data_IF_150396419552
#
_entry.id   IF_150396419552
#
_cell.length_a   1.000
_cell.length_b   1.000
_cell.length_c   1.000
_cell.angle_alpha   90.00
_cell.angle_beta   90.00
_cell.angle_gamma   90.00
#
_symmetry.space_group_name_H-M   'P 1'
#
loop_
_entity.id
_entity.type
_entity.pdbx_description
1 polymer ?
#
# COMPACT_ATOMS: atom_id res chain seq x y z
N UNK A 1 -6.16 -11.12 -1.57
CA UNK A 1 -4.99 -11.06 -2.38
C UNK A 1 -4.66 -9.14 -2.70
N UNK A 2 -3.39 -8.70 -2.76
CA UNK A 2 -3.27 -7.15 -2.96
C UNK A 2 -3.48 -7.06 -4.39
N UNK A 3 -4.13 -5.87 -5.12
CA UNK A 3 -4.15 -5.37 -6.12
C UNK A 3 -4.07 -4.11 -6.50
N UNK A 4 -3.82 -3.91 -7.62
CA UNK A 4 -3.26 -2.21 -8.23
C UNK A 4 -4.51 -1.36 -7.66
N UNK A 5 -4.39 -0.60 -7.01
CA UNK A 5 -5.51 0.48 -6.21
C UNK A 5 -6.44 -0.01 -5.17
N UNK A 6 -5.79 -0.85 -4.58
CA UNK A 6 -5.96 -1.25 -3.22
C UNK A 6 -5.62 -0.15 -2.17
N UNK A 7 -6.72 0.01 -1.19
CA UNK A 7 -5.87 0.70 0.23
C UNK A 7 -5.27 -0.38 0.67
N UNK A 8 -4.25 0.10 1.54
CA UNK A 8 -3.48 -0.76 2.41
C UNK A 8 -2.84 -0.41 3.24
N UNK A 9 -2.22 -0.63 4.60
CA UNK A 9 -1.68 -0.03 5.56
C UNK A 9 -0.22 -0.78 5.73
N UNK A 10 1.03 -0.35 5.90
CA UNK A 10 1.81 -1.39 6.06
C UNK A 10 1.70 -1.83 7.63
N UNK A 11 2.12 -3.19 8.14
CA UNK A 11 1.68 -3.55 9.20
C UNK A 11 2.20 -3.19 10.61
N UNK A 12 1.92 -3.04 11.52
CA UNK A 12 2.37 -2.04 12.93
C UNK A 12 2.31 -0.85 12.82
N UNK A 13 1.78 -0.01 11.77
CA UNK A 13 1.66 1.33 11.04
C UNK A 13 0.46 1.61 10.93
N UNK A 14 0.04 3.21 10.86
CA UNK A 14 -1.68 3.36 10.82
C UNK A 14 -1.66 4.14 9.59
N UNK A 15 -0.55 4.64 8.66
CA UNK A 15 -0.65 5.01 7.72
C UNK A 15 -1.73 4.87 6.68
N UNK A 16 -2.19 5.27 6.16
CA UNK A 16 -2.92 4.60 4.51
C UNK A 16 -2.38 4.67 4.08
N UNK A 17 -2.31 3.65 2.70
CA UNK A 17 -1.81 3.98 0.84
C UNK A 17 -2.42 3.46 0.63
N UNK A 18 -2.26 3.93 -1.17
CA UNK A 18 -2.55 2.64 -2.31
C UNK A 18 -1.28 2.25 -3.28
N UNK A 19 -1.93 1.00 -3.48
CA UNK A 19 -1.22 0.26 -4.01
C UNK A 19 -0.97 0.82 -5.30
N UNK A 20 0.20 1.14 -6.05
CA UNK A 20 0.25 1.38 -7.48
C UNK A 20 0.96 0.89 -8.58
N UNK A 21 1.69 -0.31 -8.01
CA UNK A 21 1.88 -1.11 -8.98
C UNK A 21 2.08 -2.64 -8.01
N UNK A 22 2.08 -3.68 -8.88
CA UNK A 22 2.60 -5.08 -8.42
C UNK A 22 3.21 -6.08 -9.22
N UNK A 23 4.15 -6.17 -8.74
CA UNK A 23 5.40 -6.81 -9.13
C UNK A 23 5.16 -8.35 -9.21
N UNK A 24 6.01 -8.84 -9.92
CA UNK A 24 5.40 -10.67 -10.20
C UNK A 24 6.26 -10.86 -8.99
N UNK A 25 7.13 -10.39 -8.13
CA UNK A 25 8.04 -11.38 -7.09
C UNK A 25 7.60 -10.90 -5.63
N UNK A 26 6.19 -10.75 -5.77
CA UNK A 26 5.49 -10.38 -4.45
C UNK A 26 5.96 -9.07 -3.69
N UNK A 27 6.45 -7.82 -4.51
CA UNK A 27 6.80 -6.82 -4.48
C UNK A 27 5.80 -6.08 -4.70
N UNK A 28 5.30 -5.08 -3.58
CA UNK A 28 4.40 -4.14 -4.62
C UNK A 28 4.56 -2.88 -4.08
N UNK A 29 4.35 -2.03 -5.16
CA UNK A 29 4.36 -0.42 -4.96
C UNK A 29 3.34 0.39 -4.15
N UNK A 30 3.42 1.26 -2.79
CA UNK A 30 2.17 2.11 -2.29
C UNK A 30 2.83 3.44 -2.65
N UNK A 31 1.73 4.52 -2.22
CA UNK A 31 2.15 5.59 -2.34
C UNK A 31 1.26 6.20 -1.12
N UNK A 32 2.25 6.85 -0.12
CA UNK A 32 0.93 7.21 0.84
C UNK A 32 0.23 8.19 0.69
N UNK A 33 -0.95 8.12 1.36
CA UNK A 33 -2.29 9.24 0.42
C UNK A 33 -1.57 10.82 1.44
N UNK A 34 -1.43 10.36 2.24
CA UNK A 34 -1.68 11.67 3.28
C UNK A 34 -0.25 12.41 3.76
N UNK A 35 1.37 12.21 2.51
CA UNK A 35 2.50 12.51 2.44
C UNK A 35 2.50 13.99 2.42
N UNK A 36 3.05 14.69 3.50
CA UNK A 36 2.68 15.94 3.51
C UNK A 36 4.06 16.80 2.32
N UNK A 37 4.97 15.85 1.56
CA UNK A 37 5.88 16.44 0.92
C UNK A 37 5.53 15.72 -0.40
N UNK A 38 4.47 15.83 -1.28
CA UNK A 38 3.70 14.81 -2.53
C UNK A 38 4.41 13.40 -2.26
N UNK A 39 4.03 12.78 -3.48
CA UNK A 39 3.75 11.33 -3.21
C UNK A 39 5.30 10.68 -2.44
N UNK A 40 4.65 9.74 -1.56
CA UNK A 40 6.14 9.14 -0.77
C UNK A 40 5.69 7.69 -1.51
N UNK A 41 6.70 7.13 -2.21
CA UNK A 41 6.05 5.71 -3.15
C UNK A 41 7.55 5.00 -2.24
N UNK A 42 6.99 3.83 -1.80
CA UNK A 42 7.33 2.78 -0.98
C UNK A 42 7.59 1.50 -1.58
N UNK A 43 8.43 0.38 -1.33
CA UNK A 43 8.03 -0.85 -2.32
C UNK A 43 8.29 -1.96 -0.90
N UNK A 44 6.79 -2.62 -1.26
CA UNK A 44 7.08 -3.79 0.68
C UNK A 44 7.07 -5.11 -0.42
N UNK A 45 7.35 -5.58 0.66
CA UNK A 45 6.69 -7.46 0.35
C UNK A 45 5.26 -7.25 0.81
N UNK A 46 4.42 -8.02 -0.07
CA UNK A 46 2.85 -8.30 -0.23
C UNK A 46 2.14 -8.46 1.26
N UNK A 47 3.54 -9.31 2.11
CA UNK A 47 3.10 -10.17 2.95
C UNK A 47 3.29 -8.60 4.03
N UNK A 48 3.97 -7.87 3.91
CA UNK A 48 3.98 -6.71 5.04
C UNK A 48 2.89 -5.44 4.92
N UNK A 49 1.71 -6.03 4.45
CA UNK A 49 0.75 -4.71 3.83
C UNK A 49 -0.13 -5.62 4.00
N UNK A 50 -1.16 -4.95 5.01
CA UNK A 50 -2.97 -5.50 5.09
C UNK A 50 -3.94 -4.20 4.47
N UNK A 51 -4.16 -5.28 3.64
CA UNK A 51 -5.69 -4.80 2.98
C UNK A 51 -6.92 -4.14 3.66
N UNK A 52 -7.39 -2.79 3.39
CA UNK A 52 -7.66 -2.13 4.28
C UNK A 52 -9.27 -2.79 3.90
N UNK A 53 -10.45 -3.12 4.43
CA UNK A 53 -12.00 -3.28 3.82
C UNK A 53 -12.55 -2.03 4.05
N UNK A 54 -13.05 -1.26 2.14
CA UNK A 54 -13.72 -0.83 2.60
C UNK A 54 -15.11 -0.73 3.08
N UNK A 55 -15.41 0.42 3.86
CA UNK A 55 -16.36 0.42 4.81
C UNK A 55 -17.46 0.26 3.84
N UNK A 56 -18.29 -0.45 3.50
CA UNK A 56 -19.48 -0.23 2.61
C UNK A 56 -20.59 0.36 3.28
#
# INVERSE_FOLDING_TARGET
>A
MIRLGDHVVVRGEDEEAIVTAVHPDSQVEIEFLHASEGARRRRYAAEALEKISPTS
#
